data_IF_059435140577
#
_entry.id   IF_059435140577
#
_cell.length_a   1.000
_cell.length_b   1.000
_cell.length_c   1.000
_cell.angle_alpha   90.00
_cell.angle_beta   90.00
_cell.angle_gamma   90.00
#
_symmetry.space_group_name_H-M   'P 1'
#
loop_
_entity.id
_entity.type
_entity.pdbx_description
1 polymer ?
#
# COMPACT_ATOMS: atom_id res chain seq x y z
N UNK A 1 5.32 34.60 -13.30
CA UNK A 1 4.73 33.99 -12.51
C UNK A 1 3.91 34.25 -11.31
N UNK A 2 2.50 34.56 -11.61
CA UNK A 2 1.51 35.55 -10.72
C UNK A 2 1.62 34.83 -9.48
N UNK A 3 1.85 35.06 -8.17
CA UNK A 3 1.53 34.66 -6.98
C UNK A 3 0.12 34.85 -6.50
N UNK A 4 -0.70 33.80 -7.03
CA UNK A 4 -1.88 33.25 -6.51
C UNK A 4 -2.48 33.25 -4.90
N UNK A 5 -2.80 34.79 -4.69
CA UNK A 5 -2.99 34.26 -3.15
C UNK A 5 -4.36 34.18 -3.05
N UNK A 6 -4.53 32.75 -2.54
CA UNK A 6 -5.81 32.02 -2.59
C UNK A 6 -6.60 33.22 -1.26
N UNK A 7 -7.77 33.18 -1.37
CA UNK A 7 -8.98 33.70 -0.29
C UNK A 7 -9.91 33.01 0.04
N UNK A 8 -10.30 33.03 1.14
CA UNK A 8 -11.51 32.14 1.55
C UNK A 8 -13.15 33.04 1.10
N UNK A 9 -12.80 33.42 -0.21
CA UNK A 9 -13.76 34.93 -0.57
C UNK A 9 -14.85 34.03 -1.68
N UNK A 10 -14.84 32.41 -1.72
CA UNK A 10 -15.72 31.98 -2.97
C UNK A 10 -15.16 32.17 -3.93
N UNK A 11 -14.06 32.68 -4.54
CA UNK A 11 -13.54 32.92 -5.70
C UNK A 11 -13.19 31.54 -6.23
N UNK A 12 -12.74 31.57 -7.52
CA UNK A 12 -12.54 30.18 -8.89
C UNK A 12 -11.38 30.44 -9.38
N UNK A 13 -10.36 29.31 -9.79
CA UNK A 13 -9.03 30.06 -9.93
C UNK A 13 -8.88 29.06 -11.53
N UNK A 14 -8.10 29.43 -12.01
CA UNK A 14 -7.94 28.60 -13.09
C UNK A 14 -7.29 27.25 -13.15
N UNK A 15 -7.56 26.09 -13.48
CA UNK A 15 -5.87 24.84 -12.71
C UNK A 15 -6.52 24.20 -13.98
N UNK A 16 -5.94 22.58 -13.60
CA UNK A 16 -6.33 21.07 -14.19
C UNK A 16 -6.88 20.45 -13.83
N UNK A 17 -7.75 20.15 -13.85
CA UNK A 17 -8.91 18.74 -13.37
C UNK A 17 -8.57 17.56 -14.01
N UNK A 18 -7.93 15.92 -13.40
CA UNK A 18 -7.67 15.08 -13.93
C UNK A 18 -8.06 14.01 -12.61
N UNK A 19 -8.66 12.78 -13.47
CA UNK A 19 -9.30 11.79 -12.83
C UNK A 19 -8.31 10.70 -12.99
N UNK A 20 -8.28 10.06 -12.11
CA UNK A 20 -7.17 9.07 -12.08
C UNK A 20 -7.79 7.54 -11.28
N UNK A 21 -7.35 6.28 -11.77
CA UNK A 21 -7.53 5.54 -10.79
C UNK A 21 -6.68 5.19 -9.01
N UNK A 22 -7.05 5.18 -8.17
CA UNK A 22 -6.68 4.89 -7.23
C UNK A 22 -7.28 4.25 -6.05
N UNK A 23 -6.87 4.04 -4.83
CA UNK A 23 -6.90 3.15 -3.52
C UNK A 23 -5.83 2.37 -3.57
N UNK A 24 -5.17 1.94 -2.57
CA UNK A 24 -4.34 1.31 -1.87
C UNK A 24 -4.07 -0.11 -2.72
N UNK A 25 -5.07 -0.91 -2.12
CA UNK A 25 -5.30 -1.89 -2.23
C UNK A 25 -5.68 -2.11 -4.12
N UNK A 26 -6.20 -1.47 -4.75
CA UNK A 26 -6.09 -1.01 -6.06
C UNK A 26 -4.53 -1.06 -6.78
N UNK A 27 -4.43 -0.04 -6.19
CA UNK A 27 -3.13 -0.03 -7.05
C UNK A 27 -2.15 -0.94 -7.01
N UNK A 28 -1.96 -1.94 -5.73
CA UNK A 28 -1.62 -3.28 -5.06
C UNK A 28 -1.72 -4.02 -6.28
N UNK A 29 -3.14 -4.65 -6.67
CA UNK A 29 -3.65 -5.18 -7.14
C UNK A 29 -3.35 -4.97 -9.20
N UNK A 30 -3.57 -3.73 -9.25
CA UNK A 30 -2.44 -3.68 -10.75
C UNK A 30 -1.84 -3.31 -10.70
N UNK A 31 -0.73 -3.10 -10.07
CA UNK A 31 1.01 -3.89 -10.39
C UNK A 31 1.52 -4.93 -10.11
N UNK A 32 0.78 -5.89 -9.43
CA UNK A 32 0.66 -7.14 -9.19
C UNK A 32 0.49 -7.96 -10.53
N UNK A 33 -0.96 -7.37 -11.35
CA UNK A 33 -1.39 -8.38 -12.58
C UNK A 33 -0.66 -7.69 -14.12
N UNK A 34 -0.09 -6.59 -13.86
CA UNK A 34 1.01 -5.77 -14.25
C UNK A 34 2.41 -6.63 -14.28
N UNK A 35 3.04 -7.05 -13.04
CA UNK A 35 3.89 -7.69 -13.44
C UNK A 35 4.07 -9.35 -13.61
N UNK A 36 2.48 -9.83 -13.82
CA UNK A 36 2.12 -10.83 -14.97
C UNK A 36 1.46 -11.94 -13.45
N UNK A 37 1.23 -11.54 -12.03
CA UNK A 37 0.54 -12.22 -11.42
C UNK A 37 -1.02 -12.53 -11.54
N UNK A 38 -1.47 -13.68 -11.04
CA UNK A 38 -3.08 -14.09 -11.17
C UNK A 38 -3.19 -12.98 -10.26
N UNK A 39 -3.49 -11.54 -10.50
CA UNK A 39 -4.82 -10.39 -8.95
C UNK A 39 -5.72 -10.69 -9.11
N UNK A 40 -6.34 -11.59 -8.12
CA UNK A 40 -7.51 -10.96 -7.34
C UNK A 40 -8.40 -9.99 -6.47
N UNK A 41 -8.84 -9.24 -6.86
CA UNK A 41 -9.41 -7.65 -5.82
C UNK A 41 -10.63 -7.94 -5.67
N UNK A 42 -10.80 -8.72 -4.17
CA UNK A 42 -11.92 -8.54 -3.39
C UNK A 42 -12.16 -7.29 -3.11
N UNK A 43 -13.53 -6.40 -3.75
CA UNK A 43 -13.50 -5.20 -3.08
C UNK A 43 -15.24 -4.64 -3.02
N UNK A 44 -15.79 -3.80 -2.93
CA UNK A 44 -17.06 -3.01 -3.49
C UNK A 44 -16.81 -1.13 -4.52
N UNK A 45 -17.81 -1.42 -5.54
CA UNK A 45 -17.94 -0.31 -6.20
C UNK A 45 -19.06 0.26 -6.62
N UNK A 46 -19.63 1.61 -6.55
CA UNK A 46 -20.96 1.91 -6.42
C UNK A 46 -21.80 1.58 -7.70
N UNK A 47 -22.74 1.81 -8.33
CA UNK A 47 -23.63 2.03 -9.69
C UNK A 47 -23.63 3.00 -10.40
N UNK A 48 -22.59 3.57 -10.41
CA UNK A 48 -22.28 4.88 -10.87
C UNK A 48 -20.71 5.43 -11.74
N UNK A 49 -21.01 6.72 -12.01
CA UNK A 49 -19.73 6.94 -13.45
C UNK A 49 -18.37 6.16 -12.94
N UNK A 50 -17.98 6.84 -11.61
CA UNK A 50 -16.81 6.64 -11.14
C UNK A 50 -16.67 4.86 -10.57
N UNK A 51 -17.72 3.50 -10.67
CA UNK A 51 -17.68 2.54 -11.01
C UNK A 51 -17.39 2.09 -11.98
N UNK A 52 -18.04 2.58 -13.06
CA UNK A 52 -18.34 2.27 -15.00
C UNK A 52 -16.23 2.39 -15.12
N UNK A 53 -15.90 3.57 -14.42
CA UNK A 53 -14.67 4.30 -14.91
C UNK A 53 -13.38 3.27 -14.05
N UNK A 54 -13.94 3.18 -13.24
CA UNK A 54 -12.59 1.63 -12.51
C UNK A 54 -12.80 0.45 -13.46
N UNK A 55 -14.20 -0.55 -13.53
CA UNK A 55 -14.63 -1.49 -14.51
C UNK A 55 -13.74 -1.39 -15.70
N UNK A 56 -13.91 -0.30 -16.35
CA UNK A 56 -13.12 0.53 -17.70
C UNK A 56 -11.51 -0.01 -17.80
N UNK A 57 -11.19 0.66 -16.98
CA UNK A 57 -9.67 0.89 -16.90
C UNK A 57 -9.42 -0.27 -15.92
N UNK A 58 -9.63 -1.31 -15.42
CA UNK A 58 -9.24 -2.42 -14.55
C UNK A 58 -9.54 -3.60 -15.17
N UNK A 59 -8.63 -3.56 -16.85
CA UNK A 59 -8.74 -5.41 -17.24
C UNK A 59 -7.66 -5.80 -17.17
N UNK A 60 -6.60 -5.66 -16.16
CA UNK A 60 -5.62 -6.52 -15.40
C UNK A 60 -5.91 -7.47 -14.53
N UNK A 61 -7.24 -7.12 -13.96
CA UNK A 61 -7.21 -7.49 -12.35
C UNK A 61 -7.96 -8.15 -12.24
N UNK A 62 -8.26 -9.20 -12.02
CA UNK A 62 -9.24 -10.29 -11.84
C UNK A 62 -10.50 -9.08 -10.48
N UNK A 63 -11.48 -8.60 -11.29
CA UNK A 63 -12.42 -7.83 -10.13
C UNK A 63 -13.75 -8.66 -10.41
N UNK A 64 -13.50 -10.20 -10.55
CA UNK A 64 -15.36 -10.95 -10.74
C UNK A 64 -15.44 -10.99 -9.19
N UNK A 65 -14.59 -10.75 -8.30
CA UNK A 65 -15.00 -10.40 -7.17
C UNK A 65 -15.42 -8.58 -6.04
N UNK A 66 -15.60 -8.03 -7.01
CA UNK A 66 -15.59 -6.64 -6.60
C UNK A 66 -17.41 -7.06 -6.79
N UNK A 67 -17.81 -5.88 -5.67
CA UNK A 67 -19.52 -5.80 -5.73
C UNK A 67 -19.79 -4.69 -6.12
N UNK A 68 -20.57 -4.22 -6.92
CA UNK A 68 -21.48 -3.16 -7.42
C UNK A 68 -22.72 -3.05 -6.66
N UNK A 69 -22.34 -2.07 -5.77
CA UNK A 69 -23.55 -1.27 -4.40
C UNK A 69 -24.15 -0.34 -5.51
N UNK A 70 -25.54 -0.46 -5.25
CA UNK A 70 -26.86 0.72 -5.57
C UNK A 70 -26.63 1.19 -4.67
N UNK A 71 -27.00 2.92 -4.74
CA UNK A 71 -27.11 3.80 -4.27
C UNK A 71 -25.93 4.45 -3.19
N UNK A 72 -24.94 3.91 -3.17
CA UNK A 72 -23.62 4.37 -2.52
C UNK A 72 -22.56 4.71 -3.46
N UNK A 73 -22.44 5.89 -3.41
CA UNK A 73 -21.37 6.02 -4.81
C UNK A 73 -19.73 5.41 -4.38
N UNK A 74 -19.53 5.35 -5.21
CA UNK A 74 -17.95 4.76 -5.61
C UNK A 74 -17.05 5.79 -4.89
N UNK A 75 -15.88 5.23 -3.72
CA UNK A 75 -15.05 6.05 -3.09
C UNK A 75 -14.04 6.72 -4.15
N UNK A 76 -13.99 8.25 -3.82
CA UNK A 76 -13.19 9.14 -4.38
C UNK A 76 -12.71 9.77 -3.18
N UNK A 77 -11.10 10.15 -3.92
CA UNK A 77 -10.25 10.90 -2.95
C UNK A 77 -9.80 12.11 -3.76
N UNK A 78 -10.35 13.31 -3.45
CA UNK A 78 -10.14 15.03 -4.30
C UNK A 78 -8.75 15.50 -3.55
N UNK A 79 -7.98 15.23 -4.55
CA UNK A 79 -6.67 15.99 -4.12
C UNK A 79 -6.23 17.53 -4.90
N UNK A 80 -6.40 18.54 -3.54
CA UNK A 80 -5.90 19.70 -4.36
C UNK A 80 -4.15 20.05 -4.08
N UNK A 81 -3.98 20.58 -5.24
CA UNK A 81 -2.61 20.48 -5.80
C UNK A 81 -2.17 22.13 -5.81
N UNK A 82 -0.96 22.47 -5.16
CA UNK A 82 -0.58 24.28 -4.89
C UNK A 82 1.07 24.24 -5.38
N UNK A 83 1.53 24.37 -6.46
CA UNK A 83 2.85 24.02 -6.90
C UNK A 83 3.78 22.50 -6.41
N UNK A 84 2.57 21.81 -6.74
CA UNK A 84 2.53 20.25 -6.73
C UNK A 84 2.45 19.63 -5.04
N UNK A 85 2.32 20.39 -4.11
CA UNK A 85 1.48 20.11 -2.92
C UNK A 85 0.35 19.59 -3.02
N UNK A 86 0.01 18.23 -2.73
CA UNK A 86 -1.26 18.56 -1.66
C UNK A 86 -1.48 19.36 -0.78
N UNK A 87 -2.44 20.19 -0.57
CA UNK A 87 -2.97 21.10 0.28
C UNK A 87 -4.71 20.92 0.63
N UNK A 88 -4.87 20.22 0.09
CA UNK A 88 -6.68 19.46 1.01
C UNK A 88 -6.25 18.39 -0.03
N UNK A 89 -6.48 17.14 1.01
CA UNK A 89 -7.39 15.82 0.23
C UNK A 89 -8.28 15.62 0.84
N UNK A 90 -9.31 15.54 0.45
CA UNK A 90 -10.83 15.07 0.73
C UNK A 90 -11.05 13.32 0.56
N UNK A 91 -11.47 12.50 1.19
CA UNK A 91 -12.06 10.87 1.19
C UNK A 91 -13.52 11.13 1.56
N UNK A 92 -14.25 10.54 0.36
CA UNK A 92 -15.18 10.12 0.42
C UNK A 92 -15.58 8.44 0.42
N UNK A 93 -15.48 7.99 1.11
CA UNK A 93 -14.82 6.10 1.60
C UNK A 93 -16.30 5.30 1.88
N UNK A 94 -17.14 6.13 3.14
CA UNK A 94 -18.26 5.74 3.44
C UNK A 94 -20.07 6.43 2.44
N UNK A 95 -20.86 5.48 2.40
CA UNK A 95 -21.43 4.40 3.11
C UNK A 95 -20.33 3.70 2.56
N UNK A 96 -19.74 3.16 1.33
CA UNK A 96 -19.60 2.20 -0.10
C UNK A 96 -18.55 1.09 1.17
N UNK A 97 -17.20 1.72 1.91
CA UNK A 97 -16.42 0.80 2.58
C UNK A 97 -17.58 -0.05 3.58
N UNK A 98 -18.19 0.53 4.17
CA UNK A 98 -19.05 0.23 5.61
C UNK A 98 -19.44 -1.03 4.97
N UNK A 99 -19.56 -1.63 3.21
CA UNK A 99 -20.35 -2.78 2.68
C UNK A 99 -19.64 -4.17 2.54
N UNK A 100 -18.30 -3.42 2.52
CA UNK A 100 -16.86 -4.82 2.85
C UNK A 100 -17.30 -5.18 4.49
N UNK A 101 -17.82 -6.37 4.42
CA UNK A 101 -18.43 -7.31 5.68
C UNK A 101 -17.63 -8.15 5.59
N UNK A 102 -17.32 -8.80 7.11
CA UNK A 102 -16.52 -10.12 7.33
C UNK A 102 -17.10 -11.57 6.58
N UNK A 103 -18.87 -11.51 6.37
CA UNK A 103 -19.42 -12.28 5.52
C UNK A 103 -18.73 -12.09 3.84
N UNK A 104 -18.63 -11.07 3.24
CA UNK A 104 -17.67 -11.01 2.07
C UNK A 104 -16.48 -11.36 2.30
N UNK A 105 -15.87 -11.85 2.92
CA UNK A 105 -14.27 -12.08 2.96
C UNK A 105 -14.47 -13.78 3.15
N UNK A 106 -15.38 -14.18 4.45
CA UNK A 106 -15.75 -15.67 4.10
C UNK A 106 -16.40 -15.93 3.04
N UNK A 107 -17.30 -15.28 2.15
CA UNK A 107 -17.72 -16.10 1.38
C UNK A 107 -16.57 -15.82 0.11
N UNK A 108 -15.59 -15.12 -0.48
CA UNK A 108 -14.25 -15.42 -0.70
C UNK A 108 -13.26 -16.25 -0.25
N UNK A 109 -13.39 -17.10 0.62
CA UNK A 109 -12.37 -17.88 1.43
C UNK A 109 -11.57 -18.67 0.54
N UNK A 110 -12.38 -19.12 -0.22
CA UNK A 110 -11.68 -20.16 -1.48
C UNK A 110 -10.77 -19.03 -2.17
N UNK A 111 -10.85 -17.99 -2.81
CA UNK A 111 -9.63 -17.29 -3.05
C UNK A 111 -8.36 -17.16 -2.61
N UNK A 112 -8.60 -16.91 -1.03
CA UNK A 112 -7.78 -16.65 -0.38
C UNK A 112 -6.97 -17.62 0.37
N UNK A 113 -7.46 -19.04 0.30
CA UNK A 113 -7.29 -20.38 0.51
C UNK A 113 -5.88 -20.85 -1.02
N UNK A 114 -6.52 -20.08 -2.43
CA UNK A 114 -5.48 -20.32 -3.48
C UNK A 114 -4.79 -19.41 -3.35
N UNK A 115 -4.63 -18.03 -2.80
CA UNK A 115 -3.37 -17.42 -3.22
C UNK A 115 -2.01 -17.72 -2.17
N UNK A 116 -1.29 -17.23 -3.24
CA UNK A 116 0.29 -17.18 -2.44
C UNK A 116 0.54 -15.79 -1.15
N UNK A 117 0.05 -15.05 -1.26
CA UNK A 117 0.08 -13.78 -0.73
C UNK A 117 -1.31 -13.14 -0.79
N UNK A 118 -2.13 -12.55 0.50
CA UNK A 118 -2.62 -11.75 0.89
C UNK A 118 -2.51 -10.24 1.25
N UNK A 119 -3.03 -9.29 0.46
CA UNK A 119 -2.97 -8.22 0.39
C UNK A 119 -3.91 -7.26 1.36
N UNK A 120 -3.37 -6.88 2.50
CA UNK A 120 -4.38 -6.22 3.58
C UNK A 120 -3.97 -4.63 3.06
N UNK A 121 -4.66 -3.66 3.00
CA UNK A 121 -4.94 -2.30 3.61
C UNK A 121 -5.73 -2.16 4.33
N UNK A 122 -5.19 -0.76 5.39
CA UNK A 122 -6.20 -0.36 6.47
C UNK A 122 -6.96 0.37 6.59
N UNK A 123 -7.44 0.18 5.18
CA UNK A 123 -8.93 1.17 4.87
C UNK A 123 -9.98 0.32 5.51
N UNK A 124 -9.82 -0.85 5.53
CA UNK A 124 -10.99 -2.22 6.05
C UNK A 124 -11.24 -1.74 7.16
N UNK A 125 -12.64 -2.46 7.58
CA UNK A 125 -12.74 -2.33 9.30
C UNK A 125 -12.38 -3.17 9.85
N UNK A 126 -12.08 -3.13 11.17
CA UNK A 126 -11.09 -4.08 12.15
C UNK A 126 -11.71 -5.34 12.28
N UNK A 127 -13.24 -5.74 12.25
CA UNK A 127 -13.66 -7.04 12.16
C UNK A 127 -14.00 -7.52 10.53
N UNK A 128 -13.59 -6.69 9.27
CA UNK A 128 -13.03 -7.69 8.25
C UNK A 128 -11.84 -7.84 8.22
N UNK A 129 -10.86 -7.08 8.95
CA UNK A 129 -9.06 -7.22 8.44
C UNK A 129 -9.47 -8.42 9.72
N UNK A 130 -9.76 -8.39 10.58
CA UNK A 130 -9.92 -10.03 11.60
C UNK A 130 -9.90 -11.08 11.20
N UNK A 131 -11.43 -10.97 10.27
CA UNK A 131 -11.75 -12.18 9.32
C UNK A 131 -10.65 -12.47 8.25
N UNK A 132 -10.38 -11.31 7.60
CA UNK A 132 -9.37 -12.13 6.81
C UNK A 132 -7.99 -12.65 7.66
N UNK A 133 -7.53 -12.08 8.33
CA UNK A 133 -6.55 -12.75 8.94
C UNK A 133 -7.02 -13.58 10.38
N UNK A 134 -8.03 -14.32 10.46
CA UNK A 134 -8.43 -15.76 10.65
C UNK A 134 -8.35 -16.69 9.71
N UNK A 135 -8.83 -16.11 8.19
CA UNK A 135 -8.77 -17.29 7.30
C UNK A 135 -7.32 -17.76 6.61
N UNK A 136 -6.26 -16.41 6.48
CA UNK A 136 -5.16 -16.37 6.31
C UNK A 136 -4.49 -17.05 7.18
N UNK A 137 -4.68 -17.25 8.49
CA UNK A 137 -4.11 -17.79 9.58
C UNK A 137 -4.76 -19.79 9.31
N UNK A 138 -5.46 -19.64 9.03
CA UNK A 138 -6.20 -21.13 9.15
C UNK A 138 -5.60 -22.01 7.53
N UNK A 139 -5.19 -21.12 6.77
CA UNK A 139 -4.80 -21.53 5.20
C UNK A 139 -3.16 -21.68 5.27
N UNK A 140 -2.60 -20.48 6.48
CA UNK A 140 -1.46 -20.67 6.75
C UNK A 140 -0.56 -19.55 5.31
N UNK A 141 -1.53 -18.45 5.22
CA UNK A 141 -1.06 -17.93 3.69
C UNK A 141 -0.19 -16.59 4.28
N UNK A 142 0.61 -16.29 3.46
CA UNK A 142 1.31 -14.89 3.69
C UNK A 142 0.46 -13.72 3.82
N UNK A 143 0.86 -12.46 4.81
CA UNK A 143 -0.20 -11.67 4.83
C UNK A 143 0.73 -10.42 4.78
N UNK A 144 0.78 -9.33 3.85
CA UNK A 144 1.24 -8.18 3.70
C UNK A 144 0.18 -7.57 3.57
N UNK A 145 0.88 -6.56 4.99
CA UNK A 145 -0.11 -5.36 5.41
C UNK A 145 0.32 -4.02 5.20
N UNK A 146 -0.19 -3.12 4.28
CA UNK A 146 0.07 -1.80 3.96
C UNK A 146 -0.81 -1.27 4.94
N UNK A 147 -0.11 -0.24 6.01
CA UNK A 147 -0.86 0.61 6.80
C UNK A 147 -1.79 1.57 5.93
N UNK A 148 -1.62 2.33 5.01
CA UNK A 148 -2.31 3.37 4.42
C UNK A 148 -1.87 4.70 5.41
N UNK A 149 -2.41 4.49 6.19
CA UNK A 149 -2.36 5.75 7.09
C UNK A 149 -1.94 6.07 8.65
N UNK A 150 -1.64 6.74 9.07
CA UNK A 150 -0.87 7.10 10.54
C UNK A 150 -2.27 6.96 11.06
N UNK A 151 -3.57 7.01 10.82
CA UNK A 151 -4.69 6.71 12.01
C UNK A 151 -5.04 5.40 11.69
N UNK A 152 -4.74 4.81 11.05
CA UNK A 152 -5.37 3.53 10.35
C UNK A 152 -4.13 2.53 10.77
N UNK A 153 -3.29 2.38 11.51
CA UNK A 153 -2.09 2.05 12.13
C UNK A 153 -2.97 0.82 13.01
N UNK A 154 -3.31 1.40 14.15
CA UNK A 154 -4.03 0.64 14.96
C UNK A 154 -5.19 -0.31 14.68
N UNK A 155 -5.64 -0.20 13.66
CA UNK A 155 -6.83 -1.38 13.31
C UNK A 155 -6.47 -2.36 13.65
N UNK A 156 -4.70 -2.92 12.67
CA UNK A 156 -4.11 -4.03 13.13
C UNK A 156 -4.33 -4.67 14.35
N UNK A 157 -3.53 -3.73 15.01
CA UNK A 157 -3.32 -4.03 16.61
C UNK A 157 -5.07 -4.07 17.23
N UNK A 158 -5.70 -3.56 17.06
CA UNK A 158 -7.52 -3.36 17.63
C UNK A 158 -8.06 -4.81 16.86
N UNK A 159 -7.80 -5.50 15.88
CA UNK A 159 -7.90 -6.79 15.35
C UNK A 159 -7.89 -8.42 16.98
N UNK A 160 -6.93 -7.77 17.35
CA UNK A 160 -6.02 -9.16 18.33
C UNK A 160 -4.85 -10.18 17.78
N UNK A 161 -4.84 -9.90 16.24
CA UNK A 161 -4.57 -10.45 15.41
C UNK A 161 -3.32 -10.15 14.54
N UNK A 162 -2.35 -8.81 14.83
CA UNK A 162 -1.37 -8.63 14.56
C UNK A 162 0.09 -9.65 14.64
N UNK A 163 -0.18 -10.52 15.10
CA UNK A 163 1.22 -11.63 15.07
C UNK A 163 0.64 -12.69 13.95
N UNK A 164 -0.55 -12.47 13.03
CA UNK A 164 -1.10 -13.25 11.71
C UNK A 164 -0.13 -12.38 10.99
N UNK A 165 -0.02 -11.10 11.01
CA UNK A 165 0.62 -10.66 9.70
C UNK A 165 2.35 -10.77 9.66
N UNK A 166 2.55 -11.58 8.16
CA UNK A 166 3.89 -12.11 7.96
C UNK A 166 4.84 -10.90 6.83
N UNK A 167 4.03 -9.97 6.49
CA UNK A 167 4.69 -8.65 6.23
C UNK A 167 3.97 -7.49 6.82
N UNK A 168 4.65 -6.30 6.48
CA UNK A 168 4.68 -4.83 6.52
C UNK A 168 5.02 -4.03 5.71
N UNK A 169 4.55 -2.73 5.41
CA UNK A 169 5.07 -1.42 4.63
C UNK A 169 4.98 -0.47 4.78
N UNK A 170 4.81 -0.24 6.55
CA UNK A 170 4.39 1.73 6.94
C UNK A 170 5.46 2.21 5.70
N UNK A 171 5.32 3.85 5.74
CA UNK A 171 5.98 4.59 5.73
C UNK A 171 6.49 5.30 7.07
N UNK A 172 7.46 6.42 6.95
CA UNK A 172 8.02 7.02 7.94
C UNK A 172 7.24 7.08 9.54
N UNK A 173 5.85 7.82 8.93
CA UNK A 173 5.26 8.33 9.82
C UNK A 173 4.44 7.27 10.83
N UNK A 174 4.16 6.36 9.38
CA UNK A 174 3.28 4.57 10.03
C UNK A 174 4.09 4.08 11.13
N UNK A 175 5.45 4.12 10.70
CA UNK A 175 6.42 3.53 11.25
C UNK A 175 6.42 3.98 12.75
N UNK A 176 6.73 5.30 13.34
CA UNK A 176 6.57 6.06 14.31
C UNK A 176 5.40 5.54 15.36
N UNK A 177 4.35 5.47 14.61
CA UNK A 177 3.16 4.68 14.77
C UNK A 177 3.02 3.65 15.16
N UNK A 178 3.34 2.71 14.30
CA UNK A 178 3.88 1.13 14.52
C UNK A 178 4.43 1.35 15.93
N UNK A 179 5.78 1.50 15.78
CA UNK A 179 6.31 1.36 16.95
C UNK A 179 5.91 1.68 18.24
N UNK A 180 4.86 2.95 18.47
CA UNK A 180 4.51 2.89 19.66
C UNK A 180 3.44 2.05 19.75
N UNK A 181 2.72 1.71 18.59
CA UNK A 181 1.11 0.71 19.54
C UNK A 181 2.20 -0.74 19.91
N UNK A 182 3.71 -0.76 19.10
CA UNK A 182 4.37 -2.03 19.87
C UNK A 182 5.06 -1.84 21.30
N UNK A 183 4.77 -0.19 21.83
CA UNK A 183 5.19 0.25 23.14
C UNK A 183 7.23 0.28 23.46
N UNK A 184 7.13 0.74 22.14
CA UNK A 184 8.66 1.38 21.83
C UNK A 184 8.78 3.21 21.95
N UNK A 185 9.33 2.99 22.69
CA UNK A 185 9.86 4.60 22.92
C UNK A 185 10.49 4.97 21.64
N UNK A 186 10.05 5.70 21.00
CA UNK A 186 10.59 6.61 19.44
C UNK A 186 11.11 7.68 19.44
N UNK A 187 12.29 8.39 19.55
CA UNK A 187 12.64 9.26 19.17
C UNK A 187 12.58 9.60 17.33
N UNK A 188 11.58 11.05 17.16
CA UNK A 188 10.82 11.11 16.16
C UNK A 188 12.01 11.49 15.19
N UNK A 189 12.83 11.62 15.35
CA UNK A 189 14.25 12.07 14.43
C UNK A 189 14.58 10.57 14.43
N UNK A 190 14.31 9.67 14.21
CA UNK A 190 14.54 8.03 13.52
C UNK A 190 14.51 8.24 12.37
N UNK A 191 13.79 8.23 11.93
CA UNK A 191 13.25 8.81 10.30
C UNK A 191 14.11 9.50 9.49
N UNK A 192 14.31 10.01 10.07
CA UNK A 192 15.87 10.89 9.32
C UNK A 192 16.71 10.32 8.24
N UNK A 193 16.90 8.95 8.71
CA UNK A 193 18.09 8.17 7.88
C UNK A 193 17.24 6.82 7.77
N UNK A 194 17.38 5.75 7.03
CA UNK A 194 17.10 4.60 6.50
C UNK A 194 18.16 3.87 7.61
N UNK A 195 19.38 3.99 7.83
CA UNK A 195 20.21 3.50 8.54
C UNK A 195 19.59 3.46 10.26
N UNK A 196 19.37 4.78 11.03
CA UNK A 196 18.77 4.93 12.07
C UNK A 196 17.33 4.26 12.42
N UNK A 197 16.95 3.83 11.53
CA UNK A 197 15.67 3.16 11.61
C UNK A 197 16.32 2.16 11.75
N UNK A 198 16.81 1.26 10.73
CA UNK A 198 17.33 -0.37 11.02
C UNK A 198 18.12 -0.32 12.22
N UNK A 199 19.04 0.61 12.98
CA UNK A 199 18.92 0.74 13.96
C UNK A 199 18.24 0.03 15.37
N UNK A 200 16.99 1.00 15.46
CA UNK A 200 16.17 0.92 15.87
C UNK A 200 15.06 -0.58 16.05
N UNK A 201 14.74 -1.04 14.78
CA UNK A 201 14.57 -2.09 15.02
C UNK A 201 15.27 -3.21 15.10
N UNK A 202 16.78 -3.12 14.99
CA UNK A 202 17.12 -4.27 15.37
C UNK A 202 17.41 -4.25 16.71
N UNK A 203 17.35 -3.01 17.87
CA UNK A 203 17.65 -2.97 18.78
C UNK A 203 16.48 -3.42 19.70
N UNK A 204 14.80 -3.26 18.87
CA UNK A 204 13.54 -3.31 19.41
C UNK A 204 12.75 -4.40 18.86
N UNK A 205 13.51 -5.23 18.10
CA UNK A 205 13.27 -6.07 16.94
C UNK A 205 12.06 -7.34 17.48
N UNK A 206 12.12 -7.66 18.98
CA UNK A 206 10.81 -8.51 19.32
C UNK A 206 10.19 -7.84 19.65
N UNK A 207 9.82 -6.64 19.40
CA UNK A 207 8.48 -6.08 19.60
C UNK A 207 7.91 -5.12 18.20
N UNK A 208 9.30 -5.03 17.34
CA UNK A 208 8.79 -4.25 16.27
C UNK A 208 8.31 -5.39 15.38
N UNK A 209 8.82 -6.09 15.03
CA UNK A 209 9.27 -6.94 13.98
C UNK A 209 7.79 -7.64 14.31
N UNK A 210 7.36 -8.57 15.39
CA UNK A 210 6.68 -9.14 15.59
C UNK A 210 6.31 -10.93 15.04
N UNK A 211 5.76 -11.00 14.34
CA UNK A 211 5.85 -12.22 13.12
C UNK A 211 6.04 -11.84 11.91
N UNK A 212 6.82 -11.17 11.13
CA UNK A 212 7.41 -10.33 10.17
C UNK A 212 8.32 -11.38 9.47
N UNK A 213 8.69 -11.98 8.38
CA UNK A 213 9.59 -12.16 7.87
C UNK A 213 9.96 -11.39 7.03
N UNK A 214 9.47 -10.08 6.60
CA UNK A 214 10.09 -8.81 6.01
C UNK A 214 9.31 -7.80 6.31
N UNK A 215 9.74 -6.72 6.58
CA UNK A 215 9.31 -5.16 6.98
C UNK A 215 10.02 -4.10 6.02
N UNK A 216 9.41 -3.37 5.48
CA UNK A 216 10.04 -2.49 4.98
C UNK A 216 9.13 -1.18 5.78
N UNK A 217 10.37 -0.18 5.56
CA UNK A 217 10.11 1.28 6.20
C UNK A 217 10.31 2.14 5.02
N UNK A 218 9.29 2.51 4.40
CA UNK A 218 9.43 3.61 3.34
C UNK A 218 10.04 5.04 3.66
N UNK A 219 10.80 6.11 3.46
CA UNK A 219 11.52 7.09 4.01
C UNK A 219 11.28 8.20 2.69
N UNK A 220 10.49 8.25 1.42
CA UNK A 220 10.79 9.14 0.66
C UNK A 220 11.85 9.48 0.10
N UNK A 221 12.20 10.63 -0.08
CA UNK A 221 13.70 11.16 -1.08
C UNK A 221 15.36 10.59 0.34
N UNK A 222 14.71 9.57 1.53
CA UNK A 222 15.75 8.87 2.08
C UNK A 222 15.50 7.43 1.26
N UNK A 223 15.16 6.62 0.88
CA UNK A 223 15.00 5.67 0.55
C UNK A 223 14.43 4.58 0.94
N UNK A 224 14.12 3.15 1.77
CA UNK A 224 13.94 2.91 2.43
C UNK A 224 14.57 1.88 3.45
N UNK A 225 14.46 1.26 5.01
CA UNK A 225 14.92 0.82 5.52
C UNK A 225 14.00 -0.66 5.31
N UNK A 226 14.91 -1.69 5.06
CA UNK A 226 14.16 -3.31 5.16
C UNK A 226 14.95 -4.28 5.97
N UNK A 227 14.19 -4.81 6.24
CA UNK A 227 14.77 -5.78 7.33
C UNK A 227 13.68 -7.13 7.09
N UNK A 228 14.72 -8.58 6.58
CA UNK A 228 14.33 -9.87 6.38
C UNK A 228 14.45 -11.28 6.81
N UNK A 229 14.09 -11.99 6.71
CA UNK A 229 14.43 -13.34 7.21
C UNK A 229 15.21 -13.90 5.97
N UNK A 230 16.50 -14.20 6.45
CA UNK A 230 16.98 -15.31 4.76
C UNK A 230 16.76 -16.70 5.45
N UNK A 231 16.98 -17.82 4.46
CA UNK A 231 16.47 -19.03 3.98
C UNK A 231 16.98 -19.66 5.47
N UNK A 232 18.02 -19.27 6.35
CA UNK A 232 18.71 -19.72 7.52
C UNK A 232 17.42 -19.05 8.47
N UNK A 233 16.59 -18.65 8.49
CA UNK A 233 15.96 -17.65 9.23
C UNK A 233 16.90 -16.60 9.94
N UNK A 234 17.72 -16.15 9.20
CA UNK A 234 18.24 -14.76 10.20
C UNK A 234 17.91 -13.83 9.96
N UNK A 235 18.09 -12.48 10.48
CA UNK A 235 17.86 -11.36 10.17
C UNK A 235 18.70 -10.64 9.37
N UNK A 236 18.11 -10.09 8.28
CA UNK A 236 19.49 -9.08 7.16
C UNK A 236 18.51 -7.91 7.55
N UNK A 237 19.55 -6.87 7.45
CA UNK A 237 19.30 -5.25 7.53
C UNK A 237 19.62 -4.75 6.11
N UNK A 238 18.79 -4.34 5.36
CA UNK A 238 18.89 -4.00 4.07
C UNK A 238 18.52 -2.30 4.02
N UNK A 239 19.47 -1.06 3.80
CA UNK A 239 19.10 0.54 3.45
C UNK A 239 19.08 0.36 1.70
N UNK A 240 18.23 0.79 1.41
CA UNK A 240 17.59 1.18 0.00
C UNK A 240 17.89 2.78 -0.50
N UNK A 241 18.56 3.12 -1.64
CA UNK A 241 18.76 4.77 -1.81
C UNK A 241 17.32 4.50 -2.03
N UNK A 242 17.49 5.99 -2.78
CA UNK A 242 15.69 6.57 -3.49
C UNK A 242 16.11 6.11 -4.84
N UNK A 243 15.13 5.43 -5.38
CA UNK A 243 14.83 5.11 -6.72
C UNK A 243 15.29 5.65 -7.71
N UNK A 244 15.06 7.33 -7.66
CA UNK A 244 15.40 8.29 -8.53
C UNK A 244 15.37 9.06 -8.43
N UNK A 245 16.36 10.50 -8.69
CA UNK A 245 16.64 11.59 -8.21
C UNK A 245 15.48 13.23 -8.08
N UNK A 246 15.07 13.62 -6.81
CA UNK A 246 14.01 14.10 -6.89
C UNK A 246 13.57 15.20 -8.22
N UNK A 247 14.49 15.78 -8.79
CA UNK A 247 13.79 17.00 -10.04
C UNK A 247 13.29 15.83 -11.21
N UNK A 248 13.68 14.36 -11.27
CA UNK A 248 13.14 13.42 -12.35
C UNK A 248 11.72 12.56 -11.52
N UNK A 249 11.29 13.62 -10.34
CA UNK A 249 9.51 12.96 -10.43
C UNK A 249 8.69 13.54 -10.66
N UNK A 250 7.49 13.01 -11.39
CA UNK A 250 6.21 13.74 -11.82
C UNK A 250 5.70 13.35 -10.70
N UNK A 251 5.34 12.26 -10.18
CA UNK A 251 3.90 11.79 -9.31
C UNK A 251 4.60 11.46 -8.03
N UNK A 252 4.36 11.59 -6.67
CA UNK A 252 4.90 10.00 -5.49
C UNK A 252 3.74 9.57 -5.08
N UNK A 253 2.06 9.60 -5.66
CA UNK A 253 1.22 8.92 -5.87
C UNK A 253 1.33 7.23 -6.16
N UNK A 254 1.39 6.20 -5.14
CA UNK A 254 1.07 5.06 -5.71
C UNK A 254 2.90 4.33 -5.98
N UNK A 255 3.89 5.30 -5.37
CA UNK A 255 5.14 4.65 -5.48
C UNK A 255 5.41 3.84 -4.68
N UNK A 256 5.14 4.16 -3.52
CA UNK A 256 4.93 2.73 -1.97
C UNK A 256 4.55 1.82 -2.97
N UNK A 257 2.82 1.70 -3.05
CA UNK A 257 2.26 0.47 -3.45
C UNK A 257 2.94 -0.11 -4.40
N UNK A 258 3.32 0.55 -5.31
CA UNK A 258 4.35 -0.15 -6.76
C UNK A 258 5.40 -1.00 -6.46
N UNK A 259 6.44 -0.13 -5.57
CA UNK A 259 7.58 -0.76 -5.21
C UNK A 259 7.28 -1.95 -3.85
N UNK A 260 6.26 -1.82 -3.23
CA UNK A 260 5.75 -3.18 -2.72
C UNK A 260 5.36 -4.60 -3.18
N UNK A 261 4.20 -4.34 -4.29
CA UNK A 261 4.07 -4.84 -5.24
C UNK A 261 5.45 -5.72 -6.07
N UNK A 262 6.00 -5.09 -6.49
CA UNK A 262 7.59 -5.53 -6.99
C UNK A 262 8.32 -6.47 -6.05
N UNK A 263 8.43 -6.25 -4.65
CA UNK A 263 9.08 -7.13 -3.72
C UNK A 263 8.18 -8.63 -3.80
N UNK A 264 6.70 -7.95 -3.93
CA UNK A 264 5.71 -9.21 -3.60
C UNK A 264 5.75 -10.25 -4.94
N UNK A 265 5.75 -9.40 -6.07
CA UNK A 265 5.34 -10.25 -7.19
C UNK A 265 6.83 -10.60 -7.62
N UNK A 266 8.31 -10.53 -6.97
CA UNK A 266 9.60 -11.12 -7.18
C UNK A 266 9.21 -12.22 -6.24
N UNK A 267 8.87 -12.45 -5.09
CA UNK A 267 9.17 -13.32 -4.27
C UNK A 267 7.93 -14.26 -4.74
N UNK A 268 6.92 -13.98 -4.78
CA UNK A 268 5.98 -14.70 -5.64
C UNK A 268 6.70 -15.77 -6.53
N UNK A 269 7.20 -15.25 -7.46
CA UNK A 269 8.17 -16.07 -8.36
C UNK A 269 9.52 -16.37 -8.02
N UNK A 270 9.41 -16.98 -6.94
CA UNK A 270 11.03 -17.30 -6.31
C UNK A 270 12.28 -16.79 -6.59
N UNK A 271 12.36 -15.32 -6.98
CA UNK A 271 13.45 -14.86 -6.63
C UNK A 271 13.57 -14.66 -5.10
N UNK A 272 15.47 -14.09 -4.90
CA UNK A 272 15.42 -13.81 -4.01
C UNK A 272 14.75 -12.39 -3.44
N UNK A 273 15.27 -12.55 -1.81
CA UNK A 273 14.72 -11.50 -1.68
C UNK A 273 15.60 -10.16 -1.94
N UNK A 274 16.65 -10.04 -2.19
CA UNK A 274 17.70 -9.00 -2.54
C UNK A 274 17.02 -8.65 -4.21
N UNK A 275 16.73 -9.81 -5.20
CA UNK A 275 16.24 -9.70 -6.10
C UNK A 275 14.99 -9.27 -6.28
N UNK A 276 14.10 -9.36 -5.84
CA UNK A 276 12.57 -8.95 -5.28
C UNK A 276 12.82 -7.11 -4.94
N UNK A 277 13.30 -7.11 -3.75
CA UNK A 277 13.97 -5.27 -3.73
C UNK A 277 14.03 -4.59 -4.56
N UNK A 278 15.08 -5.39 -5.45
CA UNK A 278 15.44 -4.30 -6.65
C UNK A 278 14.40 -4.23 -8.03
N UNK A 279 13.32 -5.22 -8.06
CA UNK A 279 12.04 -5.16 -8.61
C UNK A 279 11.29 -4.40 -7.89
N UNK A 280 11.13 -4.39 -6.97
CA UNK A 280 10.73 -2.85 -6.16
C UNK A 280 11.19 -1.85 -6.12
N UNK A 281 12.14 -1.64 -6.18
CA UNK A 281 12.75 0.25 -6.54
C UNK A 281 12.49 0.26 -7.82
N UNK A 282 12.71 -0.55 -9.18
CA UNK A 282 12.62 -1.00 -9.86
C UNK A 282 10.88 -0.31 -10.82
N UNK A 283 10.35 -0.49 -10.17
CA UNK A 283 8.46 -0.27 -10.02
C UNK A 283 8.07 0.63 -9.59
N UNK A 284 8.97 1.31 -8.25
CA UNK A 284 8.33 2.45 -7.56
C UNK A 284 9.23 3.70 -8.89
N UNK A 285 10.33 3.43 -9.54
CA UNK A 285 11.12 4.22 -9.93
C UNK A 285 10.38 4.53 -11.66
N UNK A 286 9.79 3.61 -11.90
CA UNK A 286 8.84 3.66 -13.14
C UNK A 286 7.42 4.46 -12.91
N UNK A 287 6.99 4.16 -11.74
CA UNK A 287 5.59 5.01 -11.10
C UNK A 287 6.23 6.54 -10.59
N UNK A 288 7.26 6.83 -9.94
CA UNK A 288 7.63 8.41 -9.62
C UNK A 288 8.11 9.22 -11.09
N UNK A 289 7.92 8.54 -12.04
CA UNK A 289 8.32 9.01 -13.53
C UNK A 289 6.88 8.95 -14.37
N UNK A 290 5.82 8.31 -13.88
CA UNK A 290 3.98 9.04 -14.40
C UNK A 290 3.61 9.82 -13.69
N UNK A 291 2.38 10.41 -13.92
CA UNK A 291 1.20 10.86 -13.41
C UNK A 291 -0.02 10.23 -12.65
N UNK A 292 0.24 8.14 -12.95
CA UNK A 292 -0.42 7.64 -12.65
C UNK A 292 -0.33 6.96 -11.31
N UNK A 293 -0.96 6.59 -10.65
CA UNK A 293 -0.26 5.70 -9.21
C UNK A 293 -0.10 4.63 -9.57
N UNK A 294 0.02 3.53 -10.69
CA UNK A 294 0.52 2.75 -10.97
C UNK A 294 1.05 2.97 -12.67
N UNK A 295 2.85 2.59 -12.64
CA UNK A 295 2.99 2.17 -13.96
C UNK A 295 2.64 1.92 -15.35
N UNK A 296 1.93 2.14 -16.11
CA UNK A 296 1.88 1.26 -17.32
C UNK A 296 3.41 0.80 -18.14
N UNK A 297 4.29 1.24 -17.89
CA UNK A 297 6.07 0.59 -17.89
C UNK A 297 6.43 -0.54 -17.32
N UNK A 298 5.21 -0.79 -16.17
CA UNK A 298 5.73 -2.26 -15.06
C UNK A 298 4.59 -3.20 -15.85
N UNK A 299 5.90 -4.18 -16.36
CA UNK A 299 5.46 -5.09 -17.34
C UNK A 299 6.41 -6.41 -16.82
N UNK A 300 5.91 -8.02 -17.21
CA UNK A 300 6.54 -9.33 -16.46
C UNK A 300 8.15 -9.06 -16.89
N UNK A 301 8.55 -8.35 -18.06
CA UNK A 301 9.90 -8.41 -18.31
C UNK A 301 10.79 -7.98 -16.92
N UNK A 302 10.53 -6.96 -16.01
CA UNK A 302 10.81 -6.80 -14.98
C UNK A 302 11.18 -8.01 -13.61
N UNK A 303 10.63 -8.87 -14.05
CA UNK A 303 10.50 -10.31 -13.53
C UNK A 303 11.65 -11.35 -14.26
N UNK A 304 12.58 -11.14 -15.53
CA UNK A 304 12.93 -11.92 -16.24
C UNK A 304 14.92 -11.78 -15.71
#
# INVERSE_FOLDING_TARGET
>A
MINIIFQDDGGSYNGQVVQRLGGVARNHADALARLGCDSVFISAIGDDQNGQFFRQHSDKIDISRVKIIGHKPTCTYLAVNVKGNVRFGIVTAEPLLSTITPALIESNEDAIQSADYILLDSNLSVPVMAKALEIAKKHEKQVWLEPTDIDKVKKVFDTGMVGAVTAASPNANEFLRWAKMCNVVVDPFVIDSADSVLELIEKEKSKILLNTSIFVVTLSNKGSAVVYRNKLGQLEFQSLPPPVQMDKIVSVSGAGDSFNSGVIAGLAHNKTVVEALQIGQECARLTLQTTLATSEAITPHLLA
#
